data_IF_390099639036
#
_entry.id   IF_390099639036
#
_cell.length_a   1.000
_cell.length_b   1.000
_cell.length_c   1.000
_cell.angle_alpha   90.00
_cell.angle_beta   90.00
_cell.angle_gamma   90.00
#
_symmetry.space_group_name_H-M   'P 1'
#
loop_
_entity.id
_entity.type
_entity.pdbx_description
1 polymer ?
#
# COMPACT_ATOMS: atom_id res chain seq x y z
N UNK A 1 64.30 15.96 -12.36
CA UNK A 1 63.70 14.98 -12.96
C UNK A 1 62.93 14.38 -11.98
N UNK A 2 63.26 13.82 -10.18
CA UNK A 2 62.12 14.05 -9.08
C UNK A 2 60.68 15.16 -8.85
N UNK A 3 60.86 16.06 -9.48
CA UNK A 3 59.74 16.82 -9.58
C UNK A 3 58.37 16.31 -10.32
N UNK A 4 58.98 15.85 -11.60
CA UNK A 4 57.84 15.71 -12.79
C UNK A 4 57.63 14.14 -12.43
N UNK A 5 58.18 13.97 -11.82
CA UNK A 5 58.09 11.98 -11.09
C UNK A 5 56.97 12.53 -10.08
N UNK A 6 57.14 13.18 -9.18
CA UNK A 6 56.03 13.47 -8.28
C UNK A 6 54.92 14.23 -8.77
N UNK A 7 54.78 15.08 -10.00
CA UNK A 7 53.51 15.18 -10.67
C UNK A 7 53.01 14.39 -11.42
N UNK A 8 53.71 13.44 -11.78
CA UNK A 8 52.75 12.70 -12.56
C UNK A 8 52.07 11.68 -11.66
N UNK A 9 53.04 11.12 -10.75
CA UNK A 9 52.22 10.47 -9.51
C UNK A 9 51.36 10.74 -9.03
N UNK A 10 51.19 12.08 -8.82
CA UNK A 10 50.06 12.67 -7.93
C UNK A 10 48.77 12.70 -9.18
N UNK A 11 48.65 12.98 -10.38
CA UNK A 11 47.82 13.13 -11.57
C UNK A 11 47.61 11.44 -11.83
N UNK A 12 48.12 10.78 -11.74
CA UNK A 12 47.68 9.27 -12.08
C UNK A 12 46.60 8.81 -10.73
N UNK A 13 47.42 9.62 -9.57
CA UNK A 13 46.07 9.18 -8.42
C UNK A 13 45.23 9.24 -8.39
N UNK A 14 45.02 10.92 -8.68
CA UNK A 14 43.51 11.59 -8.76
C UNK A 14 42.82 10.75 -10.26
N UNK A 15 43.66 10.26 -11.30
CA UNK A 15 42.56 9.85 -12.34
C UNK A 15 42.09 8.61 -11.80
N UNK A 16 42.66 8.06 -10.70
CA UNK A 16 42.76 6.55 -10.28
C UNK A 16 41.11 6.96 -9.26
N UNK A 17 41.11 7.90 -8.65
CA UNK A 17 39.84 8.00 -7.67
C UNK A 17 38.88 8.67 -8.49
N UNK A 18 38.86 9.67 -9.03
CA UNK A 18 38.19 9.69 -10.47
C UNK A 18 37.53 8.82 -10.72
N UNK A 19 38.33 7.59 -11.15
CA UNK A 19 37.87 6.58 -12.26
C UNK A 19 36.70 5.49 -11.35
N UNK A 20 37.56 5.72 -9.70
CA UNK A 20 36.65 4.64 -8.84
C UNK A 20 34.99 5.51 -8.44
N UNK A 21 35.19 6.44 -8.11
CA UNK A 21 34.19 7.76 -8.15
C UNK A 21 32.82 7.24 -9.46
N UNK A 22 33.28 7.43 -10.24
CA UNK A 22 32.48 7.31 -11.72
C UNK A 22 32.20 5.96 -11.59
N UNK A 23 33.21 5.04 -11.39
CA UNK A 23 32.41 3.52 -11.21
C UNK A 23 31.28 3.56 -10.70
N UNK A 24 31.59 3.77 -9.32
CA UNK A 24 30.68 4.18 -7.67
C UNK A 24 29.64 5.09 -8.34
N UNK A 25 29.26 5.66 -8.86
CA UNK A 25 28.03 6.77 -9.61
C UNK A 25 27.24 5.84 -10.68
N UNK A 26 28.32 5.24 -11.38
CA UNK A 26 27.03 4.08 -12.43
C UNK A 26 26.47 3.00 -11.66
N UNK A 27 27.23 2.33 -10.88
CA UNK A 27 26.41 1.42 -10.25
C UNK A 27 25.74 2.14 -9.00
N UNK A 28 25.68 3.18 -8.75
CA UNK A 28 24.23 3.79 -7.91
C UNK A 28 23.43 4.27 -8.48
N UNK A 29 23.21 4.45 -9.96
CA UNK A 29 22.22 5.52 -10.85
C UNK A 29 21.85 3.94 -11.67
N UNK A 30 22.90 2.83 -11.40
CA UNK A 30 22.13 1.65 -12.19
C UNK A 30 20.61 1.03 -11.30
N UNK A 31 21.28 1.04 -10.29
CA UNK A 31 20.08 1.04 -8.94
C UNK A 31 19.47 1.63 -8.63
N UNK A 32 19.56 2.48 -9.26
CA UNK A 32 18.57 3.87 -8.67
C UNK A 32 17.31 3.25 -9.72
N UNK A 33 17.76 3.56 -11.12
CA UNK A 33 16.23 3.00 -12.21
C UNK A 33 15.86 1.80 -11.72
N UNK A 34 16.54 0.64 -11.36
CA UNK A 34 15.80 -0.54 -10.60
C UNK A 34 14.65 -0.34 -9.52
N UNK A 35 15.16 1.19 -8.32
CA UNK A 35 13.85 1.28 -7.78
C UNK A 35 13.29 1.50 -7.77
N UNK A 36 13.37 3.15 -9.07
CA UNK A 36 12.27 3.68 -9.75
C UNK A 36 10.87 2.31 -9.92
N UNK A 37 11.94 1.42 -11.25
CA UNK A 37 10.91 0.32 -11.66
C UNK A 37 10.03 -0.70 -10.26
N UNK A 38 10.79 -0.09 -9.30
CA UNK A 38 10.38 -1.26 -8.00
C UNK A 38 9.10 -0.89 -7.19
N UNK A 39 9.34 0.38 -7.36
CA UNK A 39 8.45 1.56 -6.71
C UNK A 39 6.95 1.77 -7.43
N UNK A 40 7.22 2.27 -8.92
CA UNK A 40 5.98 1.79 -9.76
C UNK A 40 5.36 0.85 -10.13
N UNK A 41 6.00 -0.40 -9.44
CA UNK A 41 5.30 -1.98 -9.55
C UNK A 41 4.33 -1.85 -8.13
N UNK A 42 5.35 -1.40 -7.39
CA UNK A 42 4.11 -1.52 -5.67
C UNK A 42 3.31 -0.46 -5.77
N UNK A 43 3.51 0.53 -6.51
CA UNK A 43 2.35 1.48 -6.62
C UNK A 43 0.87 1.16 -7.56
N UNK A 44 1.04 0.36 -8.52
CA UNK A 44 0.01 -0.53 -9.32
C UNK A 44 -0.36 -1.52 -8.18
N UNK A 45 0.01 -2.35 -7.79
CA UNK A 45 -0.44 -3.45 -6.77
C UNK A 45 -0.77 -2.74 -5.46
N UNK A 46 -0.59 -1.90 -4.79
CA UNK A 46 -1.42 -1.61 -3.77
C UNK A 46 -2.65 -0.69 -3.92
N UNK A 47 -2.78 0.04 -5.27
CA UNK A 47 -4.05 0.56 -5.88
C UNK A 47 -5.03 -0.16 -6.24
N UNK A 48 -4.45 -1.48 -6.69
CA UNK A 48 -5.27 -3.00 -7.09
C UNK A 48 -5.58 -3.52 -5.66
N UNK A 49 -5.15 -3.76 -4.88
CA UNK A 49 -5.20 -4.05 -3.84
C UNK A 49 -6.86 -2.72 -2.75
N UNK A 50 -5.99 -1.89 -2.81
CA UNK A 50 -7.02 -0.93 -2.11
C UNK A 50 -8.35 -0.76 -2.81
N UNK A 51 -8.62 -0.79 -4.34
CA UNK A 51 -9.44 -1.31 -4.94
C UNK A 51 -10.31 -2.58 -4.47
N UNK A 52 -9.76 -3.64 -4.30
CA UNK A 52 -10.74 -4.64 -3.97
C UNK A 52 -11.40 -4.65 -2.30
N UNK A 53 -10.29 -4.43 -1.72
CA UNK A 53 -10.51 -3.88 -0.08
C UNK A 53 -11.46 -3.39 -0.15
N UNK A 54 -11.89 -2.10 -1.28
CA UNK A 54 -13.05 -1.38 -0.53
C UNK A 54 -13.88 -1.94 -1.04
N UNK A 55 -13.86 -2.67 -2.42
CA UNK A 55 -15.26 -3.78 -2.70
C UNK A 55 -15.90 -4.72 -1.50
N UNK A 56 -14.82 -5.84 -1.06
CA UNK A 56 -14.88 -6.46 0.12
C UNK A 56 -15.51 -5.24 1.14
N UNK A 57 -15.29 -4.28 1.57
CA UNK A 57 -15.88 -3.66 2.17
C UNK A 57 -17.25 -3.32 2.06
N UNK A 58 -17.88 -2.57 1.02
CA UNK A 58 -19.07 -2.66 0.66
C UNK A 58 -20.14 -4.02 0.74
N UNK A 59 -19.55 -4.96 0.12
CA UNK A 59 -19.89 -5.98 0.15
C UNK A 59 -20.46 -6.41 1.61
N UNK A 60 -19.52 -6.41 2.48
CA UNK A 60 -19.77 -6.63 4.37
C UNK A 60 -21.10 -6.11 4.55
N UNK A 61 -20.47 -4.38 3.89
CA UNK A 61 -21.69 -3.49 4.97
C UNK A 61 -23.12 -4.09 3.91
N UNK A 62 -23.09 -4.15 2.93
CA UNK A 62 -24.51 -4.92 2.84
C UNK A 62 -25.29 -6.26 3.04
N UNK A 63 -24.51 -7.04 3.43
CA UNK A 63 -24.50 -7.87 4.51
C UNK A 63 -24.84 -7.94 5.80
N UNK A 64 -24.22 -6.87 6.48
CA UNK A 64 -24.73 -6.10 7.54
C UNK A 64 -25.82 -6.12 7.71
N UNK A 65 -26.30 -4.87 6.60
CA UNK A 65 -27.64 -4.34 6.42
C UNK A 65 -28.74 -5.23 6.52
N UNK A 66 -28.61 -6.50 5.27
CA UNK A 66 -29.55 -7.55 5.09
C UNK A 66 -29.86 -7.73 6.63
N UNK A 67 -28.48 -8.34 7.47
CA UNK A 67 -28.96 -9.25 8.34
C UNK A 67 -29.65 -8.14 9.68
N UNK A 68 -29.63 -6.99 9.77
CA UNK A 68 -30.35 -6.27 10.30
C UNK A 68 -32.07 -6.03 10.14
N UNK A 69 -32.33 -5.69 8.71
CA UNK A 69 -33.50 -5.52 8.18
C UNK A 69 -34.18 -7.06 8.14
N UNK A 70 -33.65 -8.25 8.60
CA UNK A 70 -34.07 -9.68 8.85
C UNK A 70 -34.45 -9.26 10.17
N UNK A 71 -33.35 -9.29 11.62
CA UNK A 71 -33.73 -9.37 12.50
C UNK A 71 -34.69 -8.26 12.67
N UNK A 72 -34.60 -7.24 12.41
CA UNK A 72 -36.09 -6.12 12.30
C UNK A 72 -37.97 -6.99 12.48
N UNK A 73 -37.64 -7.67 11.19
CA UNK A 73 -38.72 -8.05 10.50
C UNK A 73 -39.34 -9.04 11.66
N UNK A 74 -38.52 -9.80 12.36
CA UNK A 74 -39.12 -10.72 13.42
C UNK A 74 -39.55 -10.06 15.20
N UNK A 75 -39.03 -8.85 15.05
CA UNK A 75 -39.35 -8.03 16.25
C UNK A 75 -40.73 -7.51 16.55
N UNK A 76 -40.79 -6.86 15.55
CA UNK A 76 -42.55 -6.27 15.27
C UNK A 76 -43.83 -7.10 14.95
N UNK A 77 -43.68 -8.24 14.99
CA UNK A 77 -44.96 -9.19 15.07
C UNK A 77 -45.39 -9.51 16.82
N UNK A 78 -44.70 -9.64 17.74
CA UNK A 78 -44.86 -10.10 18.67
C UNK A 78 -45.76 -9.49 20.02
N UNK A 79 -45.53 -8.08 19.64
CA UNK A 79 -46.50 -7.15 20.40
C UNK A 79 -47.67 -6.65 20.19
N UNK A 80 -48.17 -7.04 18.89
CA UNK A 80 -49.58 -5.90 18.66
C UNK A 80 -50.79 -6.77 18.95
N UNK A 81 -50.50 -8.20 19.12
CA UNK A 81 -51.84 -9.17 19.43
C UNK A 81 -52.17 -9.41 20.99
N UNK A 82 -52.04 -8.69 21.76
CA UNK A 82 -53.24 -9.12 23.09
C UNK A 82 -53.81 -8.34 23.05
N UNK A 83 -55.34 -8.37 22.76
CA UNK A 83 -56.86 -7.64 23.35
C UNK A 83 -56.88 -8.87 24.45
N UNK A 84 -57.54 -7.63 25.62
CA UNK A 84 -57.75 -8.36 26.75
C UNK A 84 -58.70 -9.19 27.09
N UNK A 85 -58.95 -9.93 27.68
CA UNK A 85 -60.06 -11.26 28.24
C UNK A 85 -61.26 -10.16 28.15
N UNK A 86 -62.62 -10.76 28.29
CA UNK A 86 -64.09 -9.78 28.15
C UNK A 86 -64.19 -10.16 29.74
N UNK A 87 -64.97 -8.79 29.86
CA UNK A 87 -64.96 -8.92 31.22
C UNK A 87 -66.47 -9.49 31.71
N UNK A 88 -66.84 -10.62 32.35
CA UNK A 88 -67.58 -11.82 32.75
C UNK A 88 -68.45 -10.83 33.89
N UNK A 89 -69.07 -10.21 34.12
CA UNK A 89 -70.63 -9.57 34.97
C UNK A 89 -71.21 -10.27 35.12
#
# INVERSE_FOLDING_TARGET
MANNEITLSAHSTNANYVQRLEARVDDLESRNVFQDDVIDQLSEELAAHQHEISELKHQIQLVANRIKDAGSLSSDNENDNIEPPPPHY
#
